data_IF_504579921818
#
_entry.id   IF_504579921818
#
_cell.length_a   1.000
_cell.length_b   1.000
_cell.length_c   1.000
_cell.angle_alpha   90.00
_cell.angle_beta   90.00
_cell.angle_gamma   90.00
#
_symmetry.space_group_name_H-M   'P 1'
#
loop_
_entity.id
_entity.type
_entity.pdbx_description
1 polymer ?
#
# COMPACT_ATOMS: atom_id res chain seq x y z
N UNK A 1 -13.13 -16.64 17.79
CA UNK A 1 -13.52 -15.63 16.35
C UNK A 1 -12.53 -14.45 16.61
N UNK A 2 -11.03 -14.04 16.38
CA UNK A 2 -10.80 -12.46 16.86
C UNK A 2 -11.49 -11.76 16.30
N UNK A 3 -11.75 -10.59 16.75
CA UNK A 3 -12.34 -9.40 16.11
C UNK A 3 -11.89 -9.05 15.17
N UNK A 4 -12.40 -8.60 13.41
CA UNK A 4 -11.63 -8.09 12.51
C UNK A 4 -10.57 -6.62 13.62
N UNK A 5 -9.49 -6.66 13.31
CA UNK A 5 -8.61 -5.50 13.24
C UNK A 5 -7.90 -4.90 12.22
N UNK A 6 -7.71 -3.26 12.24
CA UNK A 6 -7.14 -2.95 11.64
C UNK A 6 -8.07 -1.66 10.74
N UNK A 7 -9.17 -1.69 11.13
CA UNK A 7 -10.28 -0.58 10.71
C UNK A 7 -9.48 0.75 10.47
N UNK A 8 -9.27 1.44 9.64
CA UNK A 8 -8.82 2.53 9.83
C UNK A 8 -9.45 3.83 9.22
N UNK A 9 -9.46 5.07 10.11
CA UNK A 9 -10.96 6.07 9.81
C UNK A 9 -10.23 7.49 9.31
N UNK A 10 -10.24 8.20 8.29
CA UNK A 10 -9.20 9.25 8.13
C UNK A 10 -10.48 10.31 8.05
N UNK A 11 -10.60 11.62 9.16
CA UNK A 11 -11.54 11.97 9.44
C UNK A 11 -10.90 14.02 9.07
N UNK A 12 -11.50 14.17 7.74
CA UNK A 12 -11.32 15.85 7.35
C UNK A 12 -9.63 16.19 7.56
N UNK A 13 -9.11 14.70 7.18
CA UNK A 13 -7.78 15.17 6.89
C UNK A 13 -6.74 16.20 5.81
N UNK A 14 -6.37 16.79 6.45
CA UNK A 14 -5.31 18.05 5.74
C UNK A 14 -4.02 18.38 5.94
N UNK A 15 -3.50 17.75 4.79
CA UNK A 15 -2.15 18.11 5.05
C UNK A 15 -1.64 19.64 3.93
N UNK A 16 -0.52 20.75 4.69
CA UNK A 16 0.01 21.82 3.65
C UNK A 16 1.26 21.60 4.44
N UNK A 17 1.96 21.73 3.34
CA UNK A 17 3.47 21.70 3.26
C UNK A 17 3.57 23.26 3.12
N UNK A 18 4.58 24.00 4.05
CA UNK A 18 5.06 24.63 3.74
C UNK A 18 6.53 25.53 3.53
N UNK A 19 7.22 25.09 2.83
CA UNK A 19 8.72 24.99 2.87
C UNK A 19 8.85 26.70 1.93
N UNK A 20 9.29 27.42 2.77
CA UNK A 20 9.61 28.93 2.64
C UNK A 20 8.76 29.86 2.48
N UNK A 21 7.27 29.92 3.34
CA UNK A 21 6.70 30.38 2.82
C UNK A 21 5.26 30.12 1.71
N UNK A 22 5.73 29.15 1.19
CA UNK A 22 4.88 28.49 0.04
C UNK A 22 4.26 27.44 0.59
N UNK A 23 2.83 28.09 0.96
CA UNK A 23 1.67 26.53 0.99
C UNK A 23 1.51 26.06 -0.15
N UNK A 24 1.57 24.91 0.10
CA UNK A 24 1.60 23.95 -1.05
C UNK A 24 0.25 22.72 -0.13
N UNK A 25 -0.78 23.18 -0.75
CA UNK A 25 -1.93 22.02 0.24
C UNK A 25 -1.53 20.56 -0.56
N UNK A 26 -1.37 19.81 -0.16
CA UNK A 26 -1.08 18.31 -0.72
C UNK A 26 -2.08 17.40 -0.79
N UNK A 27 -2.58 17.28 0.66
CA UNK A 27 -4.04 16.84 1.07
C UNK A 27 -5.07 17.74 1.19
N UNK A 28 -6.76 17.73 1.02
CA UNK A 28 -7.35 18.43 1.28
C UNK A 28 -8.92 17.68 2.11
N UNK A 29 -8.87 18.05 3.23
CA UNK A 29 -10.09 17.49 3.55
C UNK A 29 -10.71 15.96 3.13
N UNK A 30 -9.88 15.18 3.32
CA UNK A 30 -10.30 14.13 2.98
C UNK A 30 -11.00 13.40 4.52
N UNK A 31 -11.97 12.68 3.70
CA UNK A 31 -12.51 11.71 4.85
C UNK A 31 -13.54 10.24 4.02
N UNK A 32 -12.47 9.19 4.53
CA UNK A 32 -13.02 7.85 4.35
C UNK A 32 -12.81 6.78 5.55
N UNK A 33 -12.77 5.65 5.33
CA UNK A 33 -12.68 4.36 5.97
C UNK A 33 -12.29 3.29 5.47
N UNK A 34 -11.24 2.84 5.79
CA UNK A 34 -10.47 1.19 5.49
C UNK A 34 -11.20 0.34 6.34
N UNK A 35 -12.39 -0.27 6.29
CA UNK A 35 -12.44 -1.72 6.87
C UNK A 35 -11.71 -2.80 7.24
N UNK A 36 -11.65 -3.07 8.12
CA UNK A 36 -10.88 -4.29 8.68
C UNK A 36 -10.64 -5.66 7.80
N UNK A 37 -9.45 -5.67 7.10
CA UNK A 37 -9.52 -7.18 6.22
C UNK A 37 -9.78 -6.67 4.38
N UNK A 38 -10.34 -4.94 4.49
CA UNK A 38 -10.73 -4.47 2.99
C UNK A 38 -9.64 -4.33 2.40
N UNK A 39 -9.12 -4.87 1.14
CA UNK A 39 -7.98 -4.37 0.11
C UNK A 39 -8.45 -3.13 -0.58
N UNK A 40 -8.32 -1.51 -0.11
CA UNK A 40 -8.30 -0.43 -0.90
C UNK A 40 -7.06 -0.18 -1.87
N UNK A 41 -7.48 0.19 -2.88
CA UNK A 41 -6.74 0.46 -4.01
C UNK A 41 -6.88 2.55 -3.72
N UNK A 42 -5.71 2.76 -3.97
CA UNK A 42 -6.15 3.89 -4.34
C UNK A 42 -5.20 5.11 -5.90
N UNK A 43 -6.04 5.64 -6.64
CA UNK A 43 -5.23 6.31 -8.45
C UNK A 43 -5.30 7.69 -7.97
N UNK A 44 -4.71 7.60 -9.21
CA UNK A 44 -4.93 9.18 -9.50
C UNK A 44 -3.80 10.10 -9.85
N UNK A 45 -3.79 11.20 -10.95
CA UNK A 45 -2.74 11.61 -11.21
C UNK A 45 -1.33 11.90 -10.57
N UNK A 46 -0.23 11.77 -11.17
CA UNK A 46 1.38 11.99 -10.10
C UNK A 46 1.49 13.32 -9.21
N UNK A 47 1.48 13.14 -8.10
CA UNK A 47 1.70 14.42 -6.99
C UNK A 47 0.61 15.00 -6.55
N UNK A 48 -0.53 14.09 -6.44
CA UNK A 48 -2.04 14.38 -5.98
C UNK A 48 -2.18 14.34 -4.69
N UNK A 49 -1.03 13.97 -4.20
CA UNK A 49 -1.28 13.30 -2.42
C UNK A 49 -0.81 12.33 -2.13
N UNK A 50 -1.77 11.21 -2.93
CA UNK A 50 -1.49 9.34 -2.52
C UNK A 50 -0.64 8.92 -1.41
N UNK A 51 0.59 9.38 -2.02
CA UNK A 51 1.98 8.69 -0.68
C UNK A 51 1.66 9.56 0.46
N UNK A 52 1.86 11.44 0.17
CA UNK A 52 1.64 12.00 1.82
C UNK A 52 0.10 11.26 2.55
N UNK A 53 -1.12 11.10 1.71
CA UNK A 53 -1.88 10.20 2.29
C UNK A 53 -1.59 8.87 3.30
N UNK A 54 -0.76 7.96 2.65
CA UNK A 54 -0.19 6.50 2.74
C UNK A 54 0.63 6.93 3.91
N UNK A 55 1.80 7.97 4.02
CA UNK A 55 2.72 8.33 4.69
C UNK A 55 2.09 9.03 5.97
N UNK A 56 0.83 9.87 6.32
CA UNK A 56 0.87 10.12 7.27
C UNK A 56 -0.64 8.99 8.06
N UNK A 57 -1.33 8.33 7.01
CA UNK A 57 -1.24 6.86 8.04
C UNK A 57 -0.25 6.43 8.27
N UNK A 58 0.66 6.07 8.14
CA UNK A 58 1.98 5.31 8.42
C UNK A 58 2.73 5.94 9.75
N UNK A 59 2.23 7.11 9.89
CA UNK A 59 3.55 8.17 10.95
C UNK A 59 4.30 8.66 10.59
N UNK A 60 4.97 8.64 9.29
CA UNK A 60 5.92 9.77 9.07
C UNK A 60 5.74 10.79 8.39
N UNK A 61 4.33 11.63 8.36
CA UNK A 61 4.19 12.70 7.98
C UNK A 61 2.90 13.05 9.37
N UNK A 62 3.15 14.28 9.71
CA UNK A 62 2.16 14.85 10.30
C UNK A 62 0.70 15.22 9.51
N UNK A 63 -0.30 15.76 10.50
CA UNK A 63 -1.56 16.45 9.79
C UNK A 63 -1.25 17.81 10.06
N UNK A 64 -2.17 18.57 9.60
CA UNK A 64 -1.97 20.13 9.80
C UNK A 64 -3.56 19.96 10.04
N UNK A 65 -4.70 19.28 9.89
CA UNK A 65 -5.90 19.33 10.52
C UNK A 65 -6.67 18.04 10.32
N UNK A 66 -8.04 17.95 11.04
CA UNK A 66 -8.38 16.76 11.07
C UNK A 66 -7.39 15.70 12.03
N UNK A 67 -8.08 14.40 12.07
CA UNK A 67 -7.59 12.98 12.46
C UNK A 67 -7.67 11.52 11.79
N UNK A 68 -6.78 10.78 12.22
CA UNK A 68 -7.10 9.15 11.80
C UNK A 68 -7.14 8.55 12.94
N UNK A 69 -7.99 7.40 12.99
CA UNK A 69 -7.98 6.72 13.96
C UNK A 69 -7.94 5.67 13.45
N UNK A 70 -7.63 4.39 14.35
CA UNK A 70 -7.29 2.89 14.32
C UNK A 70 -7.93 2.16 14.66
N UNK A 71 -9.00 1.16 14.25
CA UNK A 71 -10.02 0.72 15.81
C UNK A 71 -10.50 1.27 16.72
N UNK A 72 -11.02 2.52 16.67
CA UNK A 72 -11.67 3.89 16.95
C UNK A 72 -10.67 4.26 18.24
N UNK A 73 -9.46 4.15 18.25
CA UNK A 73 -8.56 5.36 18.65
C UNK A 73 -7.85 5.93 17.55
N UNK A 74 -7.74 7.38 18.45
CA UNK A 74 -7.42 8.22 17.45
C UNK A 74 -5.90 8.19 17.54
N UNK A 75 -5.12 7.74 16.70
CA UNK A 75 -3.42 7.40 16.55
C UNK A 75 -3.05 8.62 16.11
N UNK A 76 -3.76 9.88 15.24
CA UNK A 76 -2.65 11.07 14.90
C UNK A 76 -3.98 12.32 14.95
N UNK A 77 -3.45 13.27 15.44
CA UNK A 77 -3.96 14.69 15.01
C UNK A 77 -3.23 15.67 14.76
N UNK A 78 -3.21 17.34 14.90
CA UNK A 78 -2.58 18.32 15.32
C UNK A 78 -1.94 18.55 16.41
N UNK A 79 -1.09 18.56 16.41
CA UNK A 79 0.39 18.54 17.63
C UNK A 79 0.37 17.17 18.36
N UNK A 80 -0.63 15.54 18.33
CA UNK A 80 0.03 14.53 18.22
C UNK A 80 0.57 14.01 17.37
N UNK A 81 1.54 14.11 16.83
CA UNK A 81 1.98 13.26 16.06
C UNK A 81 2.51 11.85 16.18
N UNK A 82 1.92 10.47 15.36
CA UNK A 82 2.34 9.26 15.41
C UNK A 82 3.39 8.65 15.27
N UNK A 83 4.13 7.90 15.91
CA UNK A 83 4.72 7.40 15.25
C UNK A 83 4.97 6.29 14.65
N UNK A 84 5.60 5.60 13.82
CA UNK A 84 6.02 4.63 12.78
C UNK A 84 5.71 3.42 13.65
N UNK A 85 4.84 2.65 13.33
CA UNK A 85 5.00 1.16 14.73
C UNK A 85 4.74 0.28 13.51
N UNK A 86 4.91 -1.16 14.15
CA UNK A 86 4.57 -2.50 13.85
C UNK A 86 3.15 -3.18 13.58
N UNK A 87 2.17 -2.42 13.96
CA UNK A 87 1.13 -2.58 13.95
C UNK A 87 0.18 -1.65 12.34
N UNK A 88 1.26 -1.43 11.74
CA UNK A 88 1.16 -0.42 10.05
C UNK A 88 2.72 -0.41 9.30
N UNK A 89 2.78 -1.30 8.54
CA UNK A 89 3.99 -1.48 7.94
C UNK A 89 3.74 -1.05 6.32
N UNK A 90 5.00 -0.50 5.85
CA UNK A 90 4.98 0.30 4.56
C UNK A 90 5.89 -0.26 4.10
N UNK A 91 5.71 -1.16 2.78
CA UNK A 91 6.55 -1.23 1.54
C UNK A 91 6.55 -0.32 0.82
N UNK A 92 7.78 0.48 -0.18
CA UNK A 92 7.64 1.41 -0.14
C UNK A 92 8.09 1.34 -1.91
N UNK A 93 7.79 2.15 -2.85
CA UNK A 93 8.02 2.20 -4.07
C UNK A 93 9.21 1.87 -4.67
N UNK A 94 10.23 2.65 -3.85
CA UNK A 94 11.86 2.24 -4.07
C UNK A 94 12.42 0.70 -3.30
N UNK A 95 12.93 0.62 -3.61
CA UNK A 95 13.28 -1.00 -2.97
C UNK A 95 13.90 -0.56 -1.28
N UNK A 96 13.67 -1.59 -0.20
CA UNK A 96 14.15 -0.87 1.20
C UNK A 96 14.86 -2.40 1.59
N UNK A 97 15.16 -3.41 1.36
CA UNK A 97 16.02 -4.65 1.36
C UNK A 97 17.71 -3.85 1.76
N UNK A 98 18.00 -3.87 2.86
CA UNK A 98 19.64 -4.40 3.77
C UNK A 98 20.44 -4.83 2.69
N UNK A 99 20.82 -4.51 2.01
CA UNK A 99 22.01 -5.24 0.89
C UNK A 99 22.72 -6.00 1.43
N UNK A 100 23.56 -5.71 2.92
CA UNK A 100 24.47 -6.38 3.59
C UNK A 100 24.12 -7.20 4.47
N UNK A 101 22.64 -7.42 4.59
CA UNK A 101 21.79 -9.01 5.07
C UNK A 101 21.02 -9.61 3.79
N UNK A 102 21.00 -10.89 4.21
CA UNK A 102 20.74 -12.12 3.43
C UNK A 102 18.93 -11.81 3.67
N UNK A 103 18.66 -12.79 2.75
CA UNK A 103 17.13 -13.23 2.75
C UNK A 103 16.33 -13.28 3.84
N UNK A 104 16.68 -14.36 4.38
CA UNK A 104 16.35 -14.59 5.84
C UNK A 104 16.55 -13.29 6.98
N UNK A 105 17.36 -13.05 7.33
CA UNK A 105 18.15 -11.96 7.81
C UNK A 105 17.35 -10.71 7.80
N UNK A 106 16.78 -9.91 6.61
CA UNK A 106 16.26 -8.79 6.03
C UNK A 106 14.39 -9.34 6.92
N UNK A 107 14.19 -10.21 6.44
CA UNK A 107 12.42 -10.64 7.12
C UNK A 107 12.68 -10.57 8.37
N UNK A 108 13.66 -11.15 9.21
CA UNK A 108 13.53 -11.75 10.95
C UNK A 108 13.80 -10.11 11.36
N UNK A 109 14.51 -9.07 10.45
CA UNK A 109 15.20 -8.44 11.67
C UNK A 109 13.97 -7.46 11.94
N UNK A 110 13.15 -7.05 11.53
CA UNK A 110 11.83 -6.34 12.73
C UNK A 110 11.41 -6.63 13.96
N UNK A 111 11.01 -8.11 13.96
CA UNK A 111 10.79 -9.06 14.72
C UNK A 111 11.85 -9.24 16.48
N UNK A 112 12.69 -9.34 16.13
CA UNK A 112 14.21 -9.69 16.52
C UNK A 112 14.95 -8.34 17.32
N UNK A 113 14.71 -7.21 16.58
CA UNK A 113 14.85 -6.10 16.95
C UNK A 113 14.33 -5.26 18.19
N UNK A 114 13.19 -5.43 17.53
CA UNK A 114 12.14 -5.19 18.71
C UNK A 114 11.93 -6.08 20.02
N UNK A 115 12.51 -7.38 19.69
CA UNK A 115 11.88 -8.33 20.72
C UNK A 115 10.67 -8.68 21.00
N UNK A 116 9.79 -8.65 19.97
CA UNK A 116 8.60 -9.37 19.68
C UNK A 116 8.80 -10.55 19.97
N UNK A 117 9.55 -11.14 18.60
CA UNK A 117 10.03 -13.00 18.77
C UNK A 117 11.57 -12.80 19.13
N UNK A 118 11.84 -14.23 19.69
CA UNK A 118 13.26 -14.26 19.60
C UNK A 118 14.01 -14.84 18.43
N UNK A 119 15.31 -14.94 18.03
CA UNK A 119 15.51 -15.26 16.46
C UNK A 119 15.41 -16.55 16.28
N UNK A 120 15.00 -17.77 17.33
CA UNK A 120 14.56 -18.95 16.49
C UNK A 120 12.98 -18.97 16.38
N UNK A 121 12.12 -18.11 17.00
CA UNK A 121 11.22 -18.15 16.25
C UNK A 121 10.66 -17.46 15.60
N UNK A 122 11.43 -16.36 15.25
CA UNK A 122 11.58 -15.56 14.05
C UNK A 122 11.92 -16.08 12.98
N UNK A 123 12.82 -16.99 12.48
CA UNK A 123 13.74 -18.09 12.09
C UNK A 123 12.55 -19.02 11.57
N UNK A 124 11.89 -19.67 12.58
CA UNK A 124 11.13 -20.89 12.12
C UNK A 124 10.15 -20.26 11.18
N UNK A 125 8.95 -19.14 11.60
CA UNK A 125 8.59 -18.12 11.10
C UNK A 125 8.83 -17.93 9.62
N UNK A 126 9.41 -17.06 9.47
CA UNK A 126 10.19 -16.89 8.25
C UNK A 126 10.61 -17.90 7.18
N UNK A 127 11.07 -19.32 7.44
CA UNK A 127 11.30 -20.29 6.64
C UNK A 127 10.30 -20.57 6.01
N UNK A 128 8.99 -20.83 6.54
CA UNK A 128 7.35 -21.10 6.63
C UNK A 128 6.98 -20.09 5.41
N UNK A 129 7.28 -18.20 5.67
CA UNK A 129 6.64 -17.52 4.77
C UNK A 129 7.85 -17.63 3.38
N UNK A 130 8.79 -18.06 3.14
CA UNK A 130 9.61 -17.77 2.65
C UNK A 130 9.37 -19.19 1.76
N UNK A 131 8.86 -20.25 2.20
CA UNK A 131 8.99 -21.51 1.00
C UNK A 131 7.39 -21.13 0.60
N UNK A 132 6.24 -20.66 1.39
CA UNK A 132 5.10 -20.23 0.56
C UNK A 132 5.40 -19.24 -0.35
N UNK A 133 6.36 -18.43 -0.49
CA UNK A 133 6.47 -17.36 -1.17
C UNK A 133 7.03 -17.79 -2.43
N UNK A 134 7.46 -19.08 -2.26
CA UNK A 134 8.51 -19.99 -3.73
C UNK A 134 9.85 -19.09 -4.19
N UNK A 135 10.55 -18.94 -2.31
CA UNK A 135 11.21 -18.48 -2.12
C UNK A 135 12.70 -19.41 -1.51
N UNK A 136 12.08 -20.73 -1.51
CA UNK A 136 12.93 -21.68 -0.50
C UNK A 136 14.33 -22.12 -2.10
N UNK A 137 15.65 -22.26 -0.53
CA UNK A 137 16.52 -21.76 -1.49
C UNK A 137 17.41 -20.96 -1.46
N UNK A 138 16.92 -19.72 -1.11
CA UNK A 138 17.24 -18.51 -1.57
C UNK A 138 18.05 -17.68 0.31
N UNK A 139 17.15 -18.55 1.14
CA UNK A 139 17.75 -18.08 2.30
C UNK A 139 18.43 -17.25 2.92
N UNK A 140 19.80 -17.84 2.38
CA UNK A 140 21.33 -17.00 2.71
C UNK A 140 21.52 -16.38 1.82
N UNK A 141 20.78 -15.93 0.66
CA UNK A 141 21.36 -15.20 -0.83
C UNK A 141 21.26 -13.68 -0.45
N UNK A 142 22.19 -13.34 -1.00
CA UNK A 142 22.06 -11.58 -0.76
C UNK A 142 21.23 -10.76 -1.49
N UNK A 143 20.83 -9.94 -1.56
CA UNK A 143 19.66 -9.25 -2.55
C UNK A 143 20.10 -8.72 -3.84
N UNK A 144 21.53 -8.77 -3.70
CA UNK A 144 22.47 -8.16 -5.14
C UNK A 144 22.16 -9.97 -5.95
N UNK A 145 21.65 -10.80 -5.37
CA UNK A 145 21.89 -11.93 -6.45
C UNK A 145 20.48 -12.65 -6.55
N UNK A 146 19.24 -11.90 -6.35
CA UNK A 146 17.74 -11.92 -6.43
C UNK A 146 17.49 -11.21 -7.54
N UNK A 147 16.36 -11.83 -8.30
CA UNK A 147 15.73 -11.12 -9.09
C UNK A 147 14.62 -9.34 -7.90
N UNK A 148 14.59 -8.63 -9.20
CA UNK A 148 13.51 -7.93 -8.80
C UNK A 148 12.03 -8.05 -7.97
N UNK A 149 11.37 -8.98 -8.32
CA UNK A 149 10.40 -9.83 -8.24
C UNK A 149 10.55 -10.37 -6.88
N UNK A 150 11.64 -11.04 -6.58
CA UNK A 150 12.24 -11.41 -5.54
C UNK A 150 12.43 -10.87 -4.48
N UNK A 151 13.52 -9.53 -4.66
CA UNK A 151 12.95 -8.97 -3.70
C UNK A 151 11.90 -8.13 -3.27
N UNK A 152 10.85 -8.18 -4.08
CA UNK A 152 9.24 -7.48 -3.51
C UNK A 152 8.78 -8.92 -2.83
N UNK A 153 8.73 -9.74 -3.19
CA UNK A 153 8.48 -11.00 -2.22
C UNK A 153 9.14 -10.99 -0.62
N UNK A 154 10.32 -10.85 -0.64
CA UNK A 154 11.23 -10.27 0.36
C UNK A 154 10.39 -9.03 1.50
N UNK A 155 10.20 -7.64 0.73
CA UNK A 155 10.23 -6.99 1.70
C UNK A 155 8.60 -7.01 1.88
N UNK A 156 7.53 -7.45 1.22
CA UNK A 156 6.23 -8.35 1.23
C UNK A 156 6.47 -9.43 3.08
N UNK A 157 6.89 -10.18 2.72
CA UNK A 157 7.35 -10.80 3.96
C UNK A 157 8.00 -9.90 5.10
N UNK A 158 8.89 -9.34 5.09
CA UNK A 158 9.42 -8.45 6.07
C UNK A 158 8.80 -7.93 6.79
N UNK A 159 7.37 -7.59 6.10
CA UNK A 159 6.09 -6.89 6.53
C UNK A 159 5.43 -7.34 7.42
N UNK A 160 5.19 -8.67 6.66
CA UNK A 160 4.04 -9.38 7.07
C UNK A 160 4.28 -9.85 8.59
N UNK A 161 5.71 -10.79 8.74
CA UNK A 161 6.09 -11.66 9.46
C UNK A 161 6.07 -10.39 10.69
N UNK A 162 5.60 -8.97 11.37
CA UNK A 162 5.33 -8.31 12.14
C UNK A 162 4.03 -8.24 12.74
N UNK A 163 3.37 -9.02 12.00
CA UNK A 163 1.45 -9.11 12.08
C UNK A 163 1.12 -7.85 11.98
N UNK A 164 1.18 -6.59 11.30
CA UNK A 164 0.60 -5.42 11.23
C UNK A 164 -1.02 -5.93 10.74
N UNK A 165 -1.46 -5.27 11.50
CA UNK A 165 -3.19 -4.87 11.43
C UNK A 165 -3.26 -4.07 9.86
N UNK A 166 -2.45 -3.58 9.65
CA UNK A 166 -2.79 -2.99 8.25
C UNK A 166 -1.13 -2.71 7.42
N UNK A 167 -0.88 -2.92 5.93
CA UNK A 167 0.04 -3.02 4.94
C UNK A 167 -0.48 -1.91 3.90
N UNK A 168 0.64 -1.13 4.31
CA UNK A 168 0.63 0.42 3.16
C UNK A 168 1.77 0.11 2.09
N UNK A 169 0.98 -0.01 0.38
CA UNK A 169 1.44 -0.40 -0.18
C UNK A 169 2.34 0.74 -1.31
N UNK A 170 3.12 1.71 -1.61
CA UNK A 170 2.99 2.73 -1.72
C UNK A 170 3.79 1.67 -3.29
N UNK A 171 3.13 2.08 -4.90
CA UNK A 171 3.71 1.87 -6.05
C UNK A 171 4.55 0.39 -6.37
N UNK A 172 4.02 -1.03 -5.28
CA UNK A 172 5.17 -1.87 -5.11
C UNK A 172 5.37 -2.41 -6.36
N UNK A 173 4.99 -2.40 -7.51
CA UNK A 173 4.89 -2.84 -8.79
C UNK A 173 5.77 -1.92 -9.84
N UNK A 174 5.91 -0.68 -9.61
CA UNK A 174 6.02 -0.01 -10.48
C UNK A 174 7.86 -0.52 -11.06
N UNK A 175 8.09 -0.21 -12.58
CA UNK A 175 9.30 -0.70 -12.91
C UNK A 175 9.05 -2.43 -13.49
N UNK A 176 8.52 -2.81 -12.77
CA UNK A 176 8.10 -4.51 -13.27
C UNK A 176 7.88 -4.42 -14.65
N UNK A 177 8.25 -5.35 -15.32
CA UNK A 177 7.87 -5.89 -16.50
C UNK A 177 6.22 -7.14 -16.23
N UNK A 178 5.55 -6.84 -17.71
CA UNK A 178 4.08 -7.61 -17.11
C UNK A 178 3.83 -8.80 -16.54
N UNK A 179 4.93 -9.77 -17.15
CA UNK A 179 5.15 -11.13 -16.62
C UNK A 179 5.19 -11.13 -15.37
N UNK A 180 6.40 -10.36 -14.72
CA UNK A 180 6.66 -10.28 -13.20
C UNK A 180 5.74 -9.59 -12.74
N UNK A 181 5.20 -8.94 -13.15
CA UNK A 181 3.64 -8.14 -12.12
C UNK A 181 2.42 -9.08 -12.04
N UNK A 182 2.27 -9.81 -13.24
CA UNK A 182 1.55 -11.36 -13.26
C UNK A 182 1.65 -11.92 -12.09
N UNK A 183 3.23 -12.03 -12.09
CA UNK A 183 3.34 -13.06 -10.71
C UNK A 183 3.35 -12.54 -9.90
N UNK A 184 3.49 -11.33 -9.53
CA UNK A 184 2.99 -10.61 -8.32
C UNK A 184 2.18 -10.35 -7.50
N UNK A 185 1.18 -10.33 -8.73
CA UNK A 185 -0.10 -9.75 -8.36
C UNK A 185 -0.87 -11.38 -7.65
N UNK A 186 -0.93 -11.93 -8.36
CA UNK A 186 -1.17 -13.59 -7.80
C UNK A 186 -0.86 -13.85 -6.53
N UNK A 187 0.72 -13.79 -6.21
CA UNK A 187 1.33 -13.55 -4.83
C UNK A 187 0.80 -12.36 -4.04
N UNK A 188 0.65 -11.60 -4.18
CA UNK A 188 -0.12 -10.63 -3.60
C UNK A 188 -1.46 -11.35 -2.67
N UNK A 189 -2.37 -11.44 -4.37
CA UNK A 189 -3.76 -11.96 -3.40
C UNK A 189 -3.86 -13.38 -2.94
N UNK A 190 -2.83 -14.26 -2.81
CA UNK A 190 -3.00 -15.39 -2.04
C UNK A 190 -2.09 -15.36 -1.04
N UNK A 191 -1.40 -14.35 -0.59
CA UNK A 191 -1.52 -13.54 0.67
C UNK A 191 -2.33 -13.37 1.65
N UNK A 192 -2.84 -12.35 0.84
CA UNK A 192 -4.32 -11.45 1.64
C UNK A 192 -4.94 -12.50 1.36
N UNK A 193 -5.60 -13.31 0.84
CA UNK A 193 -6.67 -14.76 0.65
C UNK A 193 -6.09 -15.08 1.88
N UNK A 194 -5.15 -15.33 2.75
CA UNK A 194 -5.12 -16.29 4.12
C UNK A 194 -4.87 -15.49 5.14
N UNK A 195 -4.40 -14.10 5.09
CA UNK A 195 -4.30 -13.83 6.21
C UNK A 195 -5.12 -12.36 6.58
N UNK A 196 -5.66 -12.19 5.78
CA UNK A 196 -7.31 -10.97 5.85
C UNK A 196 -6.78 -9.69 6.31
N UNK A 197 -5.45 -9.05 6.34
CA UNK A 197 -5.23 -8.03 6.45
C UNK A 197 -5.98 -6.94 6.10
N UNK A 198 -5.78 -5.62 6.76
CA UNK A 198 -6.22 -4.76 5.70
C UNK A 198 -5.25 -4.13 5.07
N UNK A 199 -5.24 -3.69 3.96
CA UNK A 199 -4.36 -3.07 2.55
C UNK A 199 -4.95 -1.88 2.16
N UNK A 200 -3.86 -1.11 2.03
CA UNK A 200 -4.06 0.36 1.25
C UNK A 200 -3.04 0.32 0.28
N UNK A 201 -3.60 0.26 -0.89
CA UNK A 201 -2.52 -0.26 -2.24
C UNK A 201 -2.66 1.33 -3.05
N UNK A 202 -1.28 1.58 -3.15
CA UNK A 202 -1.36 2.80 -3.94
C UNK A 202 -1.05 2.40 -5.34
N UNK A 203 -1.47 2.98 -6.39
CA UNK A 203 -0.93 2.06 -7.96
C UNK A 203 -1.19 3.47 -9.03
N UNK A 204 -0.63 3.68 -10.31
CA UNK A 204 -0.87 4.63 -11.23
C UNK A 204 -1.95 3.28 -12.21
N UNK A 205 -1.77 2.01 -12.45
CA UNK A 205 -1.69 0.56 -12.98
C UNK A 205 -3.62 0.98 -12.45
N UNK A 206 -4.44 0.79 -13.30
CA UNK A 206 -5.82 0.62 -13.05
C UNK A 206 -6.52 -0.98 -13.19
N UNK A 207 -5.42 -1.52 -13.50
CA UNK A 207 -5.61 -2.74 -14.26
C UNK A 207 -5.73 -3.40 -12.49
N UNK A 208 -4.37 -3.16 -12.60
CA UNK A 208 -4.03 -3.40 -10.67
C UNK A 208 -4.50 -3.01 -9.83
N UNK A 209 -5.47 -2.19 -10.19
CA UNK A 209 -6.32 -1.38 -8.50
C UNK A 209 -7.92 -2.13 -8.55
N UNK A 210 -8.10 -2.47 -9.88
CA UNK A 210 -9.45 -3.36 -10.02
C UNK A 210 -9.59 -4.56 -9.46
N UNK A 211 -7.86 -5.29 -10.40
CA UNK A 211 -7.89 -6.88 -10.13
C UNK A 211 -7.47 -7.31 -8.84
N UNK A 212 -6.78 -6.43 -7.63
CA UNK A 212 -6.06 -6.61 -6.62
C UNK A 212 -7.33 -5.96 -5.61
N UNK A 213 -7.99 -5.38 -6.04
CA UNK A 213 -8.87 -4.19 -4.73
C UNK A 213 -10.18 -4.96 -4.82
N UNK A 214 -10.63 -4.42 -3.11
CA UNK A 214 -11.81 -4.73 -3.15
C UNK A 214 -12.70 -3.18 -3.25
N UNK A 215 -12.21 -2.43 -3.30
CA UNK A 215 -12.83 -0.93 -4.06
C UNK A 215 -11.71 0.01 -4.05
N UNK A 216 -11.79 0.90 -5.10
CA UNK A 216 -10.95 1.69 -6.02
C UNK A 216 -11.49 3.48 -5.36
N UNK A 217 -10.22 3.74 -4.74
CA UNK A 217 -11.04 5.77 -4.24
C UNK A 217 -9.95 6.02 -5.48
N UNK A 218 -10.47 7.06 -5.88
CA UNK A 218 -9.84 8.13 -6.90
C UNK A 218 -9.90 9.47 -6.50
N UNK A 219 -8.09 9.58 -6.33
CA UNK A 219 -8.08 11.38 -6.22
C UNK A 219 -7.91 12.08 -7.47
N UNK A 220 -8.51 13.53 -6.93
CA UNK A 220 -8.54 14.58 -8.00
C UNK A 220 -6.68 15.04 -7.93
N UNK A 221 -6.36 15.64 -8.95
CA UNK A 221 -5.19 17.00 -8.62
C UNK A 221 -5.05 17.67 -7.81
N UNK A 222 -4.28 17.93 -7.74
CA UNK A 222 -3.99 19.42 -6.40
C UNK A 222 -4.58 20.33 -6.31
N UNK A 223 -5.56 20.51 -4.88
CA UNK A 223 -5.51 19.50 -3.73
C UNK A 223 -6.18 18.39 -3.91
N UNK A 224 -5.24 17.16 -3.18
CA UNK A 224 -5.54 16.02 -3.48
C UNK A 224 -7.05 15.77 -2.29
N UNK A 225 -8.52 15.91 -2.83
CA UNK A 225 -9.28 15.35 -2.48
C UNK A 225 -9.69 13.71 -3.30
N UNK A 226 -10.74 13.36 -2.26
CA UNK A 226 -11.23 11.94 -3.71
C UNK A 226 -12.35 12.39 -3.86
N UNK A 227 -12.46 12.25 -5.04
CA UNK A 227 -13.55 12.69 -5.90
C UNK A 227 -14.87 11.79 -6.41
N UNK A 228 -14.08 10.43 -6.24
CA UNK A 228 -15.06 9.37 -6.35
C UNK A 228 -14.38 7.85 -5.85
N UNK A 229 -15.80 6.89 -5.14
CA UNK A 229 -15.40 5.54 -4.61
C UNK A 229 -16.06 4.66 -5.90
N UNK A 230 -15.60 3.79 -5.69
CA UNK A 230 -16.01 2.05 -6.83
C UNK A 230 -15.69 1.21 -6.00
N UNK A 231 -16.71 0.68 -5.88
CA UNK A 231 -16.66 -1.02 -5.34
C UNK A 231 -16.71 -2.04 -6.41
N UNK A 232 -15.82 -2.84 -5.89
CA UNK A 232 -15.36 -3.46 -6.68
C UNK A 232 -15.67 -5.21 -6.51
N UNK A 233 -17.00 -5.60 -7.22
CA UNK A 233 -18.06 -6.78 -6.76
C UNK A 233 -16.98 -7.85 -7.54
N UNK A 234 -15.77 -8.26 -7.79
CA UNK A 234 -15.20 -9.11 -8.76
C UNK A 234 -15.33 -10.51 -7.41
N UNK A 235 -15.43 -11.47 -7.93
CA UNK A 235 -15.22 -12.56 -6.95
C UNK A 235 -14.11 -12.52 -6.57
N UNK A 236 -13.92 -13.16 -5.52
CA UNK A 236 -12.48 -14.15 -5.50
C UNK A 236 -12.83 -15.52 -4.92
N UNK A 237 -11.57 -16.82 -4.67
CA UNK A 237 -10.46 -16.16 -5.48
C UNK A 237 -10.27 -15.61 -6.85
N UNK A 238 -9.55 -14.76 -7.04
CA UNK A 238 -9.14 -13.97 -8.80
C UNK A 238 -8.39 -14.69 -9.40
N UNK A 239 -8.17 -15.44 -10.49
CA UNK A 239 -7.54 -15.68 -12.15
C UNK A 239 -7.50 -14.36 -12.73
N UNK A 240 -6.45 -14.57 -13.84
CA UNK A 240 -5.92 -14.14 -14.78
C UNK A 240 -7.13 -13.49 -15.43
N UNK A 241 -8.03 -14.65 -15.63
CA UNK A 241 -9.43 -14.75 -16.57
C UNK A 241 -10.16 -13.66 -16.43
N UNK A 242 -10.16 -13.39 -15.01
CA UNK A 242 -11.45 -12.47 -14.90
C UNK A 242 -11.30 -11.03 -15.52
N UNK A 243 -9.94 -10.53 -16.16
CA UNK A 243 -9.47 -9.23 -16.19
C UNK A 243 -10.85 -8.99 -18.24
N UNK A 244 -10.58 -10.49 -17.96
CA UNK A 244 -11.80 -10.73 -19.44
C UNK A 244 -13.19 -10.71 -19.43
N UNK A 245 -13.65 -10.35 -17.72
CA UNK A 245 -14.90 -10.54 -17.88
C UNK A 245 -15.60 -8.83 -18.12
N UNK A 246 -17.07 -8.76 -18.23
CA UNK A 246 -17.60 -7.51 -19.04
C UNK A 246 -17.62 -6.60 -17.91
N UNK A 247 -17.67 -7.19 -16.44
CA UNK A 247 -17.59 -6.08 -15.34
C UNK A 247 -16.45 -5.83 -15.26
N UNK A 248 -15.65 -6.57 -15.49
CA UNK A 248 -14.04 -6.02 -14.88
C UNK A 248 -13.64 -4.94 -16.17
N UNK A 249 -14.18 -5.26 -17.38
CA UNK A 249 -14.07 -4.26 -18.14
C UNK A 249 -15.05 -2.90 -18.17
N UNK A 250 -16.27 -3.04 -17.36
CA UNK A 250 -17.12 -1.58 -17.46
C UNK A 250 -15.96 -0.86 -16.23
N UNK A 251 -15.67 -1.46 -15.31
CA UNK A 251 -15.04 -0.68 -13.92
C UNK A 251 -13.60 -0.22 -14.63
N UNK A 252 -12.68 -0.89 -15.26
CA UNK A 252 -11.51 -0.57 -15.65
C UNK A 252 -12.41 1.03 -17.18
N UNK A 253 -13.18 0.85 -17.53
CA UNK A 253 -13.62 2.24 -18.22
C UNK A 253 -14.25 3.27 -17.72
N UNK A 254 -14.86 2.91 -16.21
CA UNK A 254 -15.41 3.52 -15.48
C UNK A 254 -13.81 4.47 -14.89
N UNK A 255 -13.31 3.75 -14.27
CA UNK A 255 -11.73 4.20 -13.62
C UNK A 255 -11.16 5.13 -14.42
N UNK A 256 -10.96 4.63 -15.43
CA UNK A 256 -10.43 5.35 -16.83
C UNK A 256 -10.67 6.91 -17.11
N UNK A 257 -12.07 6.74 -17.23
CA UNK A 257 -12.78 7.91 -17.55
C UNK A 257 -12.74 8.91 -16.27
N UNK A 258 -12.70 8.71 -14.84
CA UNK A 258 -12.59 9.68 -14.21
C UNK A 258 -11.09 9.81 -14.08
N UNK A 259 -10.10 9.31 -14.06
CA UNK A 259 -8.85 9.67 -13.72
C UNK A 259 -8.62 10.30 -15.37
N UNK A 260 -8.73 10.20 -16.21
CA UNK A 260 -8.45 10.81 -17.72
C UNK A 260 -8.84 12.38 -16.86
N UNK A 261 -9.90 12.48 -16.73
CA UNK A 261 -10.33 13.88 -16.54
C UNK A 261 -9.92 14.64 -15.24
N UNK A 262 -9.13 13.81 -14.25
CA UNK A 262 -7.99 14.81 -13.37
C UNK A 262 -6.80 15.02 -13.92
N UNK A 263 -6.77 13.72 -14.79
CA UNK A 263 -5.01 14.62 -15.91
C UNK A 263 -4.90 15.65 -16.53
N UNK A 264 -6.37 15.54 -17.66
CA UNK A 264 -6.41 16.76 -18.22
C UNK A 264 -6.54 18.10 -17.17
N UNK A 265 -6.95 17.59 -16.19
CA UNK A 265 -6.82 19.13 -15.25
C UNK A 265 -5.63 19.62 -14.84
N UNK A 266 -5.00 18.18 -14.73
CA UNK A 266 -3.25 18.69 -14.24
C UNK A 266 -2.61 19.21 -15.26
N UNK A 267 -2.93 18.77 -16.44
CA UNK A 267 -1.81 19.12 -18.06
C UNK A 267 -2.45 20.68 -17.93
N UNK A 268 -4.00 21.22 -18.12
CA UNK A 268 -4.24 22.88 -18.00
C UNK A 268 -3.97 23.54 -17.38
N UNK A 269 -3.35 22.86 -15.86
CA UNK A 269 -2.58 24.09 -14.91
C UNK A 269 -1.43 24.32 -14.91
N UNK A 270 -0.68 23.33 -15.81
CA UNK A 270 0.98 23.32 -16.41
C UNK A 270 1.47 22.44 -14.94
N UNK A 271 0.96 21.48 -14.06
CA UNK A 271 1.17 20.87 -13.27
C UNK A 271 2.54 19.66 -14.14
N UNK A 272 3.78 19.57 -14.17
CA UNK A 272 4.33 18.84 -14.90
C UNK A 272 4.31 17.00 -14.31
N UNK A 273 4.32 16.50 -14.92
CA UNK A 273 4.28 15.17 -14.38
C UNK A 273 5.47 14.96 -13.75
N UNK A 274 5.63 14.86 -12.33
CA UNK A 274 6.78 15.22 -11.28
C UNK A 274 7.79 13.47 -11.60
N UNK A 275 8.89 13.40 -12.08
CA UNK A 275 9.89 12.41 -12.98
C UNK A 275 9.92 12.11 -11.37
#
# INVERSE_FOLDING_TARGET
VHAASGHVAIREVTKIYDPDGVNVQAVDNCSFEIQAGEFMAVVGPSGCGKSTLLNMIAGFESLTEGEILMDGEVIASPGKRLAPGPDRVVVFQAGALFDWQTVLENIIFGPVTTGAMTRKEATETALELIAGAGLKGYEHEYPIRISSGMKRRVEILRALINEPKTLLLDEPYRAMDAITKAVMHKFLLDVFDRVHKTVMFITHDLDESIYLSDRVGIMTTRPGRFKRWIDVNLPRPRDFSIKKSPEFLRLKKETLELVHEEAKKSFERGEREGG
#
